data_IF_694802601001
#
_entry.id   IF_694802601001
#
_cell.length_a   1.000
_cell.length_b   1.000
_cell.length_c   1.000
_cell.angle_alpha   90.00
_cell.angle_beta   90.00
_cell.angle_gamma   90.00
#
_symmetry.space_group_name_H-M   'P 1'
#
loop_
_entity.id
_entity.type
_entity.pdbx_description
1 polymer ?
#
# COMPACT_ATOMS: atom_id res chain seq x y z
N UNK A 1 20.99 -12.54 -42.89
CA UNK A 1 20.69 -13.40 -41.17
C UNK A 1 20.90 -12.85 -40.27
N UNK A 2 21.01 -12.01 -40.03
CA UNK A 2 20.77 -10.45 -39.04
C UNK A 2 19.79 -9.93 -39.00
N UNK A 3 19.76 -9.27 -40.56
CA UNK A 3 18.44 -8.96 -40.57
C UNK A 3 16.69 -9.18 -40.36
N UNK A 4 17.07 -10.67 -40.71
CA UNK A 4 15.82 -11.69 -40.67
C UNK A 4 15.46 -11.63 -39.22
N UNK A 5 16.37 -12.23 -38.04
CA UNK A 5 16.42 -12.23 -37.02
C UNK A 5 15.73 -10.82 -36.28
N UNK A 6 16.35 -9.76 -36.43
CA UNK A 6 15.89 -8.38 -35.98
C UNK A 6 14.23 -8.22 -36.53
N UNK A 7 13.57 -8.81 -37.47
CA UNK A 7 12.54 -8.10 -38.14
C UNK A 7 11.59 -9.40 -36.97
N UNK A 8 11.85 -10.65 -36.39
CA UNK A 8 11.48 -11.75 -36.08
C UNK A 8 11.35 -11.36 -34.25
N UNK A 9 12.21 -10.25 -33.96
CA UNK A 9 12.41 -9.69 -32.64
C UNK A 9 11.37 -8.69 -32.74
N UNK A 10 11.73 -7.88 -33.34
CA UNK A 10 10.41 -6.30 -33.64
C UNK A 10 9.18 -7.14 -33.33
N UNK A 11 8.45 -7.84 -34.43
CA UNK A 11 7.03 -8.52 -34.47
C UNK A 11 6.79 -9.66 -32.98
N UNK A 12 7.97 -9.80 -32.54
CA UNK A 12 7.58 -10.12 -31.11
C UNK A 12 7.46 -9.87 -30.17
N UNK A 13 8.31 -7.60 -29.88
CA UNK A 13 8.12 -7.03 -29.15
C UNK A 13 6.66 -6.81 -29.38
N UNK A 14 6.15 -6.13 -30.58
CA UNK A 14 4.98 -5.20 -31.02
C UNK A 14 3.88 -6.36 -30.47
N UNK A 15 4.33 -8.01 -30.97
CA UNK A 15 2.76 -9.01 -29.74
C UNK A 15 2.92 -8.73 -29.00
N UNK A 16 3.79 -8.73 -28.03
CA UNK A 16 3.62 -8.59 -26.79
C UNK A 16 3.22 -7.70 -26.04
N UNK A 17 3.71 -6.34 -26.51
CA UNK A 17 2.72 -5.40 -26.36
C UNK A 17 1.56 -5.28 -26.62
N UNK A 18 0.87 -5.46 -27.79
CA UNK A 18 -0.44 -5.29 -28.06
C UNK A 18 -1.38 -6.23 -27.35
N UNK A 19 -0.67 -7.48 -27.09
CA UNK A 19 -1.37 -8.54 -25.97
C UNK A 19 -1.38 -8.21 -24.79
N UNK A 20 -0.40 -6.94 -23.84
CA UNK A 20 -0.20 -6.70 -22.93
C UNK A 20 -1.09 -5.42 -23.26
N UNK A 21 -1.69 -4.60 -23.85
CA UNK A 21 -2.14 -2.79 -24.58
C UNK A 21 -3.50 -2.86 -22.85
N UNK A 22 -4.35 -3.91 -23.07
CA UNK A 22 -5.17 -3.94 -22.14
C UNK A 22 -5.03 -3.82 -20.60
N UNK A 23 -4.30 -4.38 -20.52
CA UNK A 23 -4.24 -4.34 -18.93
C UNK A 23 -3.06 -3.29 -19.08
N UNK A 24 -2.56 -2.14 -19.83
CA UNK A 24 -1.74 -1.19 -19.40
C UNK A 24 -2.18 0.18 -19.84
N UNK A 25 -3.70 -0.34 -20.54
CA UNK A 25 -4.58 0.69 -20.95
C UNK A 25 -5.58 1.30 -19.12
N UNK A 26 -5.58 -0.37 -18.84
CA UNK A 26 -6.39 -0.22 -17.68
C UNK A 26 -5.94 0.17 -16.19
N UNK A 27 -4.08 0.37 -16.45
CA UNK A 27 -3.21 0.88 -15.15
C UNK A 27 -3.07 2.58 -15.52
N UNK A 28 -2.99 2.55 -17.02
CA UNK A 28 -3.26 4.05 -17.29
C UNK A 28 -4.53 4.86 -17.13
N UNK A 29 -5.31 4.60 -17.20
CA UNK A 29 -6.86 4.82 -16.85
C UNK A 29 -6.58 5.08 -15.40
N UNK A 30 -6.62 4.92 -14.40
CA UNK A 30 -6.32 4.24 -12.84
C UNK A 30 -5.27 5.32 -12.32
N UNK A 31 -4.12 5.18 -13.20
CA UNK A 31 -2.90 6.28 -13.14
C UNK A 31 -3.66 7.53 -13.46
N UNK A 32 -4.43 7.59 -14.23
CA UNK A 32 -4.96 9.23 -14.88
C UNK A 32 -5.83 10.15 -13.85
N UNK A 33 -6.33 9.10 -13.23
CA UNK A 33 -7.44 9.58 -12.31
C UNK A 33 -6.91 9.54 -10.79
N UNK A 34 -6.10 8.59 -10.28
CA UNK A 34 -5.23 8.58 -9.08
C UNK A 34 -4.29 9.82 -9.25
N UNK A 35 -3.47 10.11 -10.21
CA UNK A 35 -2.81 11.04 -10.19
C UNK A 35 -3.08 12.78 -10.24
N UNK A 36 -4.70 12.53 -10.84
CA UNK A 36 -5.22 14.17 -10.44
C UNK A 36 -5.57 14.16 -9.06
N UNK A 37 -6.25 13.39 -8.52
CA UNK A 37 -6.54 13.60 -7.43
C UNK A 37 -5.29 13.78 -6.04
N UNK A 38 -4.40 13.35 -6.55
CA UNK A 38 -2.71 13.12 -5.87
C UNK A 38 -2.31 14.68 -5.96
N UNK A 39 -2.36 14.95 -7.35
CA UNK A 39 -1.86 16.61 -7.53
C UNK A 39 -2.16 17.53 -6.69
N UNK A 40 -3.27 17.22 -5.86
CA UNK A 40 -4.04 18.19 -4.82
C UNK A 40 -2.60 18.51 -3.76
N UNK A 41 -2.17 16.96 -3.41
CA UNK A 41 -1.39 17.13 -1.86
C UNK A 41 0.10 17.41 -2.40
N UNK A 42 0.96 18.25 -0.97
CA UNK A 42 2.17 18.42 -1.45
C UNK A 42 2.69 17.22 -1.43
N UNK A 43 3.97 17.04 -2.10
CA UNK A 43 5.05 15.80 -2.45
C UNK A 43 5.96 15.70 -3.70
N UNK A 44 6.97 14.76 -3.84
CA UNK A 44 7.92 14.79 -4.55
C UNK A 44 6.99 14.48 -6.20
N UNK A 45 8.21 14.91 -7.13
CA UNK A 45 7.11 14.65 -8.34
C UNK A 45 7.06 13.50 -8.83
N UNK A 46 6.16 12.96 -9.55
CA UNK A 46 6.07 11.50 -10.22
C UNK A 46 5.72 11.26 -11.84
N UNK A 47 6.19 10.82 -12.15
CA UNK A 47 5.56 10.37 -13.78
C UNK A 47 4.91 9.17 -13.54
N UNK A 48 4.09 9.22 -14.67
CA UNK A 48 2.90 8.16 -14.55
C UNK A 48 2.78 6.82 -14.46
N UNK A 49 4.01 6.51 -15.00
CA UNK A 49 4.34 4.90 -15.60
C UNK A 49 5.07 4.49 -14.55
N UNK A 50 6.70 5.29 -14.08
CA UNK A 50 7.81 5.02 -12.95
C UNK A 50 7.44 5.73 -11.64
N UNK A 51 6.91 6.53 -11.58
CA UNK A 51 6.52 7.08 -10.29
C UNK A 51 7.76 8.36 -9.66
N UNK A 52 7.65 7.99 -8.45
CA UNK A 52 9.03 8.76 -8.05
C UNK A 52 9.96 7.93 -7.44
N UNK A 53 9.62 6.32 -8.10
CA UNK A 53 10.99 5.43 -8.03
C UNK A 53 11.90 6.06 -8.69
N UNK A 54 12.48 6.74 -9.51
CA UNK A 54 13.87 7.20 -10.17
C UNK A 54 14.06 7.73 -9.32
N UNK A 55 13.23 8.38 -8.27
CA UNK A 55 14.12 9.40 -7.18
C UNK A 55 15.37 8.65 -6.26
N UNK A 56 14.49 7.39 -6.19
CA UNK A 56 15.23 6.61 -5.35
C UNK A 56 16.46 6.26 -5.33
N UNK A 57 17.33 6.31 -4.05
CA UNK A 57 18.47 6.04 -3.85
C UNK A 57 18.74 4.95 -3.36
N UNK A 58 19.88 4.08 -4.34
CA UNK A 58 19.91 2.84 -4.04
C UNK A 58 20.77 2.28 -3.36
N UNK A 59 21.44 3.05 -2.62
CA UNK A 59 22.03 2.88 -0.63
C UNK A 59 20.43 3.03 0.29
N UNK A 60 20.69 1.45 0.96
CA UNK A 60 19.70 1.47 1.64
C UNK A 60 19.29 2.52 3.16
N UNK A 61 20.77 2.85 2.93
CA UNK A 61 20.81 4.06 4.47
C UNK A 61 20.28 5.21 3.93
N UNK A 62 21.12 5.67 2.59
CA UNK A 62 20.55 7.14 1.98
C UNK A 62 18.87 7.07 1.32
N UNK A 63 18.20 6.12 0.95
CA UNK A 63 17.32 6.10 0.88
C UNK A 63 16.32 6.07 2.27
N UNK A 64 16.14 5.83 3.50
CA UNK A 64 16.05 6.04 4.59
C UNK A 64 15.80 7.58 4.66
N UNK A 65 17.24 8.14 4.74
CA UNK A 65 17.25 9.85 5.09
C UNK A 65 16.66 10.13 4.29
N UNK A 66 16.49 9.96 2.51
CA UNK A 66 15.59 10.62 1.83
C UNK A 66 13.95 10.45 2.25
N UNK A 67 13.49 9.64 2.28
CA UNK A 67 12.55 9.13 3.36
C UNK A 67 11.97 10.55 4.29
N UNK A 68 13.17 10.53 5.09
CA UNK A 68 12.81 11.38 6.56
C UNK A 68 12.77 12.60 5.73
N UNK A 69 13.37 12.66 4.99
CA UNK A 69 13.56 14.62 4.83
C UNK A 69 12.22 14.69 3.64
N UNK A 70 11.89 13.70 3.08
CA UNK A 70 10.26 14.26 2.33
C UNK A 70 8.97 14.18 3.18
N UNK A 71 9.53 13.44 4.27
CA UNK A 71 8.70 13.58 5.15
C UNK A 71 8.35 14.56 6.08
N UNK A 72 9.58 15.68 6.13
CA UNK A 72 9.81 16.57 7.13
C UNK A 72 9.53 17.95 5.91
N UNK A 73 9.90 17.49 4.48
CA UNK A 73 9.11 18.80 3.67
C UNK A 73 7.88 18.48 3.43
N UNK A 74 7.06 17.86 2.89
CA UNK A 74 6.05 17.10 2.66
C UNK A 74 4.53 16.94 3.79
N UNK A 75 5.29 16.46 5.04
CA UNK A 75 3.98 15.48 5.66
C UNK A 75 4.18 16.49 6.66
N UNK A 76 5.35 17.61 7.35
CA UNK A 76 5.00 17.80 8.46
C UNK A 76 5.61 19.80 8.80
N UNK A 77 5.16 19.88 7.43
CA UNK A 77 5.56 21.52 7.02
C UNK A 77 4.17 22.09 7.25
N UNK A 78 4.10 23.42 8.60
CA UNK A 78 3.12 23.88 8.71
C UNK A 78 1.70 23.91 8.20
N UNK A 79 1.54 24.00 6.82
CA UNK A 79 0.83 24.12 5.75
C UNK A 79 0.50 22.15 4.87
N UNK A 80 1.32 21.46 5.66
CA UNK A 80 0.84 20.14 5.04
C UNK A 80 -0.08 19.68 5.71
N UNK A 81 -0.99 18.64 4.71
CA UNK A 81 -2.29 17.55 5.87
C UNK A 81 -2.00 16.68 6.83
N UNK A 82 -0.84 16.86 6.91
CA UNK A 82 0.47 15.43 7.85
C UNK A 82 0.36 14.25 7.25
N UNK A 83 0.40 14.17 5.75
CA UNK A 83 -0.07 13.03 4.90
C UNK A 83 0.57 13.73 3.75
N UNK A 84 1.13 12.47 2.57
CA UNK A 84 2.39 12.80 1.01
C UNK A 84 2.23 11.62 0.17
N UNK A 85 2.04 11.76 -0.57
CA UNK A 85 1.89 10.21 -1.54
C UNK A 85 3.47 10.36 -2.34
N UNK A 86 3.78 9.05 -2.59
CA UNK A 86 4.71 8.16 -2.78
C UNK A 86 4.45 7.40 -4.63
N UNK A 87 5.18 7.47 -5.57
CA UNK A 87 4.89 6.92 -6.44
C UNK A 87 5.90 5.77 -6.34
N UNK A 88 5.46 4.36 -6.37
CA UNK A 88 6.14 2.94 -6.38
C UNK A 88 5.80 2.13 -7.46
N UNK A 89 6.33 2.68 -8.89
CA UNK A 89 6.13 2.76 -10.20
C UNK A 89 4.71 2.74 -10.78
N UNK A 90 3.26 2.21 -11.18
CA UNK A 90 2.02 2.46 -11.46
C UNK A 90 1.15 2.84 -9.99
N UNK A 91 1.33 1.98 -9.00
CA UNK A 91 1.06 1.85 -7.63
C UNK A 91 1.24 3.24 -6.90
N UNK A 92 0.26 4.13 -6.50
CA UNK A 92 0.03 5.44 -5.51
C UNK A 92 0.72 4.62 -4.09
N UNK A 93 1.30 5.09 -3.29
CA UNK A 93 1.18 4.86 -1.97
C UNK A 93 0.86 6.23 -1.18
N UNK A 94 0.04 6.13 -0.15
CA UNK A 94 0.06 7.65 0.80
C UNK A 94 0.89 7.23 1.75
N UNK A 95 2.11 7.90 2.24
CA UNK A 95 2.65 7.86 3.36
C UNK A 95 2.10 9.07 4.80
N UNK A 96 1.27 8.45 6.04
CA UNK A 96 0.29 8.93 6.38
C UNK A 96 1.51 9.24 7.77
N UNK A 97 1.65 10.45 7.90
CA UNK A 97 2.88 10.81 9.67
C UNK A 97 1.84 10.83 10.80
N UNK A 98 0.62 11.88 10.68
CA UNK A 98 0.48 12.71 12.12
C UNK A 98 -0.73 11.98 12.33
N UNK A 99 -0.86 11.19 13.54
CA UNK A 99 -2.50 10.61 14.19
C UNK A 99 -3.17 11.13 13.87
N UNK A 100 -3.96 12.38 13.53
CA UNK A 100 -5.10 12.61 12.88
C UNK A 100 -5.22 12.25 11.95
N UNK A 101 -4.73 12.31 10.86
CA UNK A 101 -4.61 11.04 9.76
C UNK A 101 -5.00 10.11 9.52
N UNK A 102 -4.27 9.52 10.51
CA UNK A 102 -3.91 7.45 10.76
C UNK A 102 -5.06 7.15 11.47
N UNK A 103 -5.38 8.02 12.36
CA UNK A 103 -6.73 7.35 13.52
C UNK A 103 -8.15 7.45 12.65
N UNK A 104 -8.75 8.29 11.35
CA UNK A 104 -9.74 7.91 10.96
C UNK A 104 -9.61 6.62 10.01
N UNK A 105 -8.44 6.36 9.57
CA UNK A 105 -7.82 5.36 8.30
C UNK A 105 -7.91 3.95 9.26
N UNK A 106 -7.59 3.76 10.52
CA UNK A 106 -7.09 2.35 11.83
C UNK A 106 -8.85 2.48 11.86
N UNK A 107 -9.98 3.52 12.42
CA UNK A 107 -10.85 3.29 13.08
C UNK A 107 -11.66 2.43 12.04
N UNK A 108 -11.68 2.82 10.65
CA UNK A 108 -12.31 2.08 9.35
C UNK A 108 -12.51 0.88 9.49
N UNK A 109 -13.21 0.12 9.10
CA UNK A 109 -13.50 -1.31 9.00
C UNK A 109 -13.95 -1.41 7.60
N UNK A 110 -13.96 -0.67 6.31
CA UNK A 110 -14.01 -0.85 5.23
C UNK A 110 -12.61 -0.79 4.43
N UNK A 111 -11.85 0.51 5.04
CA UNK A 111 -10.78 0.54 4.18
C UNK A 111 -9.56 0.23 4.72
N UNK A 112 -8.95 -1.06 5.74
CA UNK A 112 -8.27 -1.72 6.08
C UNK A 112 -8.01 -2.74 5.06
N UNK A 113 -8.46 -3.03 3.89
CA UNK A 113 -7.86 -3.69 3.08
C UNK A 113 -6.69 -4.05 2.49
N UNK A 114 -6.33 -5.54 3.21
CA UNK A 114 -4.63 -6.06 2.80
C UNK A 114 -4.59 -5.11 1.37
N UNK A 115 -2.95 -4.49 1.26
CA UNK A 115 -2.57 -4.21 -0.29
C UNK A 115 -2.92 -5.77 -0.88
N UNK A 116 -2.27 -5.76 -1.86
CA UNK A 116 -2.22 -6.95 -3.15
C UNK A 116 -0.65 -7.16 -2.56
N UNK A 117 0.29 -5.62 -2.78
CA UNK A 117 1.68 -6.37 -2.11
C UNK A 117 1.53 -7.34 -0.96
N UNK A 118 0.75 -7.31 0.15
CA UNK A 118 1.19 -8.01 1.15
C UNK A 118 1.08 -9.56 0.59
N UNK A 119 0.16 -9.84 -0.34
CA UNK A 119 0.34 -11.51 -0.68
C UNK A 119 2.15 -12.13 -1.07
N UNK A 120 2.59 -11.00 -1.84
CA UNK A 120 3.80 -11.65 -2.42
C UNK A 120 4.45 -11.53 -0.81
N UNK A 121 4.48 -10.77 0.00
CA UNK A 121 5.32 -10.10 1.14
C UNK A 121 5.06 -12.09 2.36
N UNK A 122 3.75 -12.15 2.13
CA UNK A 122 3.53 -13.24 2.63
C UNK A 122 3.84 -14.71 2.35
N UNK A 123 4.04 -14.76 1.03
CA UNK A 123 4.78 -16.22 0.00
C UNK A 123 6.03 -15.83 0.35
N UNK A 124 6.56 -15.09 0.42
CA UNK A 124 8.78 -15.08 0.91
C UNK A 124 8.98 -14.91 2.60
N UNK A 125 8.03 -14.75 3.19
CA UNK A 125 7.82 -14.69 4.51
C UNK A 125 7.97 -16.55 4.82
N UNK A 126 7.24 -17.41 4.31
CA UNK A 126 7.12 -18.33 3.85
C UNK A 126 5.78 -18.98 5.01
N UNK A 127 5.77 -20.55 5.23
CA UNK A 127 5.11 -21.01 6.51
C UNK A 127 5.93 -21.09 7.60
N UNK A 128 5.82 -19.80 8.31
CA UNK A 128 6.36 -19.53 9.40
C UNK A 128 5.30 -19.12 10.25
N UNK A 129 5.76 -18.92 11.78
CA UNK A 129 4.96 -18.31 13.05
C UNK A 129 3.94 -17.52 12.59
N UNK A 130 4.48 -16.04 12.18
CA UNK A 130 3.88 -15.23 11.55
C UNK A 130 2.77 -14.91 10.82
N UNK A 131 3.04 -16.17 10.06
CA UNK A 131 1.56 -16.36 9.26
C UNK A 131 0.89 -16.55 10.31
N UNK A 132 0.84 -17.75 10.80
CA UNK A 132 0.06 -18.54 11.83
C UNK A 132 -0.80 -17.57 12.73
N UNK A 133 0.53 -16.46 13.14
CA UNK A 133 -0.26 -15.71 14.49
C UNK A 133 -0.64 -14.67 13.08
N UNK A 134 -0.80 -14.12 12.00
CA UNK A 134 -1.60 -13.24 11.42
C UNK A 134 -2.52 -13.74 10.91
N UNK A 135 -3.17 -14.43 10.98
CA UNK A 135 -3.87 -15.64 10.03
C UNK A 135 -5.02 -15.99 11.09
N UNK A 136 -4.42 -16.62 12.86
CA UNK A 136 -5.21 -16.62 14.07
C UNK A 136 -5.91 -15.63 14.12
N UNK A 137 -5.07 -14.18 14.09
CA UNK A 137 -5.52 -12.86 14.74
C UNK A 137 -6.72 -12.68 13.44
N UNK A 138 -6.43 -12.42 12.60
CA UNK A 138 -7.69 -12.02 11.46
C UNK A 138 -8.68 -13.03 11.47
N UNK A 139 -8.70 -14.38 11.54
CA UNK A 139 -9.69 -15.18 11.77
C UNK A 139 -10.67 -14.86 12.71
N UNK A 140 -9.92 -14.89 14.07
CA UNK A 140 -10.64 -14.22 15.23
C UNK A 140 -11.14 -12.52 15.52
N UNK A 141 -10.54 -12.11 14.59
CA UNK A 141 -10.93 -10.37 13.70
C UNK A 141 -12.44 -10.90 13.07
N UNK A 142 -12.63 -11.36 12.10
CA UNK A 142 -13.32 -11.91 11.09
C UNK A 142 -14.49 -12.84 12.11
N UNK A 143 -14.34 -13.21 13.07
CA UNK A 143 -15.47 -13.93 13.89
C UNK A 143 -15.98 -13.20 14.83
N UNK A 144 -14.90 -11.81 15.36
CA UNK A 144 -15.54 -10.85 16.26
C UNK A 144 -16.50 -9.83 15.30
N UNK A 145 -16.30 -9.83 14.08
CA UNK A 145 -17.01 -8.60 13.26
C UNK A 145 -18.74 -9.63 12.70
N UNK A 146 -18.51 -10.49 12.81
CA UNK A 146 -19.68 -11.55 13.00
C UNK A 146 -20.34 -11.46 14.51
N UNK A 147 -19.70 -11.62 14.90
CA UNK A 147 -20.27 -11.80 16.43
C UNK A 147 -20.25 -10.27 17.48
N UNK A 148 -20.76 -9.16 16.53
CA UNK A 148 -20.65 -7.73 17.28
C UNK A 148 -20.16 -7.43 18.14
N UNK A 149 -18.79 -7.90 18.72
CA UNK A 149 -18.31 -7.36 19.60
C UNK A 149 -16.95 -6.25 19.40
N UNK A 150 -17.30 -5.50 20.15
CA UNK A 150 -16.20 -4.02 19.99
C UNK A 150 -15.17 -4.12 21.68
N UNK A 151 -13.84 -3.90 21.11
CA UNK A 151 -13.21 -4.30 22.15
C UNK A 151 -13.19 -3.39 23.30
N UNK A 152 -13.09 -2.95 24.48
CA UNK A 152 -12.95 -2.44 25.38
C UNK A 152 -11.12 -2.76 25.60
N UNK A 153 -11.00 -1.70 25.47
CA UNK A 153 -9.21 -1.79 26.07
C UNK A 153 -9.13 -1.41 27.55
N UNK A 154 -9.00 -2.67 28.37
CA UNK A 154 -8.26 -2.00 29.36
C UNK A 154 -7.19 -3.19 29.33
N UNK A 155 -6.04 -2.77 29.77
CA UNK A 155 -4.57 -3.60 30.08
C UNK A 155 -5.04 -4.38 31.15
N UNK A 156 -4.47 -5.49 31.00
CA UNK A 156 -4.01 -6.21 32.21
C UNK A 156 -4.74 -7.53 32.24
N UNK A 157 -4.78 -9.03 31.61
CA UNK A 157 -5.11 -10.03 32.16
C UNK A 157 -6.22 -10.26 31.25
N UNK A 158 -6.49 -11.45 30.74
CA UNK A 158 -7.40 -12.00 30.03
C UNK A 158 -8.32 -12.92 31.47
N UNK A 159 -9.07 -11.89 31.65
CA UNK A 159 -10.66 -12.73 32.18
C UNK A 159 -11.73 -12.87 31.56
N UNK A 160 -12.20 -14.04 31.42
CA UNK A 160 -13.61 -14.75 31.12
C UNK A 160 -14.68 -14.44 31.84
N UNK A 161 -14.78 -12.95 31.34
CA UNK A 161 -16.17 -12.64 32.66
C UNK A 161 -17.43 -12.94 31.76
N UNK A 162 -18.17 -14.00 31.70
CA UNK A 162 -19.55 -14.02 31.42
C UNK A 162 -20.39 -13.30 32.54
N UNK A 163 -21.10 -12.08 31.59
CA UNK A 163 -22.08 -11.34 32.49
C UNK A 163 -23.14 -12.28 31.73
N UNK A 164 -23.21 -12.93 33.67
CA UNK A 164 -24.78 -13.35 33.02
C UNK A 164 -25.89 -11.97 33.13
N UNK A 165 -26.90 -12.78 31.68
CA UNK A 165 -27.74 -12.31 32.36
C UNK A 165 -28.79 -12.64 32.97
N UNK A 166 -29.37 -11.44 33.79
CA UNK A 166 -30.61 -12.45 34.39
C UNK A 166 -30.84 -10.85 35.42
N UNK A 167 -32.65 -10.39 35.68
CA UNK A 167 -33.47 -11.18 35.12
C UNK A 167 -34.88 -10.24 34.08
#
# INVERSE_FOLDING_TARGET
MLGIIALFVLTFIIWTIAASWSKLWELFRINRICTKELAKWPGPKSLPLIGTAYQFKLDNREFTYQIEEWAREYGLCDNSCGAFPIWVGPVPVAILLTHEVVRPLMESTENITKPVQYGKIMEWIGTGLLRDVICNFSKCEAQKKSDGLRFGSNFGGFFFEKKLDDP
#
